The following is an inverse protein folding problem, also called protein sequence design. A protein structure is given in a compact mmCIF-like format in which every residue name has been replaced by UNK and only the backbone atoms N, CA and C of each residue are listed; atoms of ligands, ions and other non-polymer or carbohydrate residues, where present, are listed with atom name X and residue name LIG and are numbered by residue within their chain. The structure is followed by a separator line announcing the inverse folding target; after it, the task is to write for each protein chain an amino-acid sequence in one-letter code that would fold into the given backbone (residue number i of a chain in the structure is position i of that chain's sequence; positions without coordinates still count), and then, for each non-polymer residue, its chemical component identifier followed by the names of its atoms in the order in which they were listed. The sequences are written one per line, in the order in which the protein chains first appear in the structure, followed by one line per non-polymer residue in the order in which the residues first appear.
data_IF_999343003828
#
_entry.id   IF_999343003828
#
_cell.length_a   1.000
_cell.length_b   1.000
_cell.length_c   1.000
_cell.angle_alpha   90.00
_cell.angle_beta   90.00
_cell.angle_gamma   90.00
#
_symmetry.space_group_name_H-M   'P 1'
#
loop_
_entity.id
_entity.type
_entity.pdbx_description
1 polymer ?
#
# COMPACT_ATOMS: atom_id res chain seq x y z
N UNK A 1 -21.73 30.65 -15.70
CA UNK A 1 -20.82 30.50 -14.85
C UNK A 1 -20.59 29.06 -14.31
N UNK A 2 -19.12 28.29 -14.46
CA UNK A 2 -19.45 26.69 -13.93
C UNK A 2 -18.40 27.24 -12.73
N UNK A 3 -18.90 26.59 -11.60
CA UNK A 3 -17.84 26.87 -10.36
C UNK A 3 -16.92 26.10 -10.50
N UNK A 4 -15.78 26.42 -11.03
CA UNK A 4 -14.31 26.07 -10.72
C UNK A 4 -14.06 25.48 -9.64
N UNK A 5 -13.65 24.21 -9.62
CA UNK A 5 -13.46 23.21 -8.53
C UNK A 5 -12.69 24.07 -7.55
N UNK A 6 -13.25 23.71 -6.03
CA UNK A 6 -12.71 24.64 -5.03
C UNK A 6 -11.56 23.66 -4.36
N UNK A 7 -10.92 22.55 -5.69
CA UNK A 7 -9.48 22.15 -5.36
C UNK A 7 -8.18 22.82 -5.09
N UNK A 8 -7.99 23.19 -3.92
CA UNK A 8 -6.71 23.88 -3.65
C UNK A 8 -5.43 23.22 -3.82
N UNK A 9 -4.32 24.31 -4.77
CA UNK A 9 -3.44 23.43 -5.74
C UNK A 9 -2.49 22.64 -4.18
N UNK A 10 -1.91 21.60 -4.90
CA UNK A 10 -1.00 20.46 -4.41
C UNK A 10 0.12 21.44 -3.39
N UNK A 11 0.76 22.56 -4.04
CA UNK A 11 1.31 23.20 -3.15
C UNK A 11 1.19 24.20 -1.66
N UNK A 12 -0.23 24.69 -2.13
CA UNK A 12 -0.87 25.19 -0.69
C UNK A 12 -1.43 24.45 0.35
N UNK A 13 -1.33 21.97 0.17
CA UNK A 13 -1.46 21.67 0.71
C UNK A 13 -0.06 21.46 1.77
N UNK A 14 0.76 21.06 0.98
CA UNK A 14 2.46 20.82 1.45
C UNK A 14 2.97 22.30 2.73
N UNK A 15 2.72 23.29 1.89
CA UNK A 15 2.38 24.11 3.13
C UNK A 15 1.83 24.45 4.41
N UNK A 16 1.41 23.48 4.45
CA UNK A 16 -0.35 23.74 5.67
C UNK A 16 1.05 23.44 6.58
N UNK A 17 0.56 23.69 7.34
CA UNK A 17 0.93 23.37 9.11
C UNK A 17 1.14 22.44 9.39
N UNK A 18 1.63 21.48 9.62
CA UNK A 18 1.31 20.03 10.14
C UNK A 18 0.91 20.19 11.60
N UNK A 19 0.04 19.25 12.11
CA UNK A 19 -0.81 19.65 13.18
C UNK A 19 -0.13 19.13 14.60
N UNK A 20 0.17 19.72 15.81
CA UNK A 20 0.70 19.79 16.83
C UNK A 20 0.86 17.93 16.84
N UNK A 21 -0.08 16.71 16.74
CA UNK A 21 0.39 15.96 16.79
C UNK A 21 1.50 15.21 16.06
N UNK A 22 1.98 15.84 15.14
CA UNK A 22 3.62 15.09 14.72
C UNK A 22 4.52 16.07 15.12
N UNK A 23 4.45 17.01 16.01
CA UNK A 23 5.45 17.74 16.87
C UNK A 23 5.58 16.49 18.01
N UNK A 24 5.26 15.96 18.58
CA UNK A 24 5.18 15.09 19.47
C UNK A 24 6.62 14.06 19.05
N UNK A 25 7.58 14.32 19.65
CA UNK A 25 8.88 13.74 19.02
C UNK A 25 8.88 12.26 19.50
N UNK A 26 8.62 11.53 18.84
CA UNK A 26 8.86 10.20 18.26
C UNK A 26 10.08 9.97 17.55
N UNK A 27 10.91 9.70 18.68
CA UNK A 27 12.49 9.39 18.37
C UNK A 27 12.25 8.17 17.59
N UNK A 28 11.76 7.73 16.90
CA UNK A 28 12.12 6.81 15.48
C UNK A 28 14.07 5.66 16.21
N UNK A 29 14.61 6.56 16.35
CA UNK A 29 16.18 5.79 16.36
C UNK A 29 15.95 5.58 17.90
N UNK A 30 15.48 5.97 18.83
CA UNK A 30 15.28 5.14 20.46
C UNK A 30 13.98 4.51 20.48
N UNK A 31 13.17 4.32 19.55
CA UNK A 31 12.31 3.21 19.77
C UNK A 31 13.22 2.20 18.68
N UNK A 32 13.79 2.25 17.83
CA UNK A 32 14.77 1.22 17.50
C UNK A 32 15.74 0.68 18.57
N UNK A 33 16.22 1.20 19.43
CA UNK A 33 17.29 0.76 20.57
C UNK A 33 17.04 -0.59 20.55
N UNK A 34 15.46 -1.22 21.07
CA UNK A 34 15.47 -2.33 22.32
C UNK A 34 14.85 -3.29 20.55
N UNK A 35 15.04 -2.89 19.61
CA UNK A 35 15.04 -3.97 18.47
C UNK A 35 16.35 -5.10 18.26
N UNK A 36 16.72 -6.05 18.83
CA UNK A 36 17.99 -6.80 18.80
C UNK A 36 18.56 -6.56 17.49
N UNK A 37 18.91 -5.69 17.18
CA UNK A 37 20.01 -6.14 15.96
C UNK A 37 20.48 -7.38 15.28
N UNK A 38 19.91 -8.07 14.39
CA UNK A 38 20.03 -9.25 13.66
C UNK A 38 21.61 -9.06 13.51
N UNK A 39 22.22 -10.06 14.95
CA UNK A 39 23.44 -10.58 14.40
C UNK A 39 23.22 -11.24 13.24
N UNK A 40 24.63 -10.35 12.40
CA UNK A 40 25.23 -10.71 11.12
C UNK A 40 24.59 -12.87 11.14
N UNK A 41 23.93 -13.41 10.83
CA UNK A 41 23.78 -14.48 10.30
C UNK A 41 24.99 -15.10 9.79
N UNK A 42 25.27 -15.77 9.92
CA UNK A 42 26.96 -16.72 9.04
C UNK A 42 25.92 -16.63 8.21
N UNK A 43 26.94 -16.68 7.03
CA UNK A 43 26.74 -16.48 5.61
C UNK A 43 25.78 -16.86 5.27
N UNK A 44 24.60 -17.36 4.83
CA UNK A 44 23.43 -18.41 4.94
C UNK A 44 23.96 -19.09 3.35
N UNK A 45 24.18 -20.65 3.99
CA UNK A 45 24.19 -21.31 3.09
C UNK A 45 24.10 -21.07 1.78
N UNK A 46 24.31 -20.59 0.74
CA UNK A 46 24.19 -20.53 -0.86
C UNK A 46 23.20 -21.77 -1.15
N UNK A 47 21.98 -21.96 -1.21
CA UNK A 47 20.98 -22.75 -1.72
C UNK A 47 21.03 -22.24 -2.86
N UNK A 48 21.55 -23.65 -3.58
CA UNK A 48 21.77 -23.63 -4.98
C UNK A 48 20.64 -24.03 -5.70
N UNK A 49 20.46 -22.30 -6.10
CA UNK A 49 19.31 -22.75 -7.41
C UNK A 49 18.99 -24.00 -8.04
N UNK A 50 19.01 -24.51 -8.01
CA UNK A 50 18.81 -26.22 -8.76
C UNK A 50 17.28 -25.95 -9.24
N UNK A 51 17.32 -25.21 -10.75
CA UNK A 51 16.16 -24.84 -11.57
C UNK A 51 14.93 -26.43 -11.54
N UNK A 52 14.44 -26.52 -10.78
CA UNK A 52 13.08 -26.66 -11.80
C UNK A 52 11.75 -26.63 -10.83
N UNK A 53 10.79 -26.27 -11.85
CA UNK A 53 8.97 -26.21 -11.62
C UNK A 53 8.18 -25.45 -10.95
N UNK A 54 8.32 -24.09 -11.53
CA UNK A 54 7.30 -22.97 -10.47
C UNK A 54 5.86 -23.13 -10.96
N UNK A 55 5.53 -24.25 -10.72
CA UNK A 55 4.01 -24.87 -10.92
C UNK A 55 3.65 -25.50 -10.11
N UNK A 56 4.11 -25.99 -9.00
CA UNK A 56 3.65 -26.78 -7.99
C UNK A 56 4.26 -25.84 -6.49
N UNK A 57 3.72 -24.93 -5.95
CA UNK A 57 3.30 -24.67 -4.49
C UNK A 57 2.27 -25.02 -4.18
N UNK A 58 2.90 -26.17 -3.33
CA UNK A 58 1.14 -27.00 -2.69
C UNK A 58 0.99 -25.80 -1.78
N UNK A 59 -0.40 -25.70 -2.20
CA UNK A 59 -0.97 -24.62 -0.54
C UNK A 59 -0.33 -25.18 0.71
N UNK A 60 -0.25 -24.32 1.77
CA UNK A 60 1.01 -24.13 2.58
C UNK A 60 -0.28 -24.69 3.67
N UNK A 61 0.15 -25.83 4.90
CA UNK A 61 -1.14 -26.23 6.16
C UNK A 61 -1.09 -24.86 6.34
N UNK A 62 -3.04 -24.67 6.22
CA UNK A 62 -3.34 -23.55 7.18
C UNK A 62 -3.45 -23.85 8.53
N UNK A 63 -2.82 -23.17 9.41
CA UNK A 63 -2.71 -23.45 10.90
C UNK A 63 -3.59 -22.91 11.71
N UNK A 64 -4.76 -21.92 10.74
CA UNK A 64 -6.00 -21.47 11.02
C UNK A 64 -6.97 -22.28 12.17
N UNK A 65 -7.34 -22.58 12.95
CA UNK A 65 -8.75 -23.08 13.71
C UNK A 65 -9.85 -22.77 13.22
N UNK A 66 -9.79 -21.51 13.12
CA UNK A 66 -11.30 -21.03 12.16
C UNK A 66 -10.46 -19.81 11.16
N UNK A 67 -11.30 -19.94 10.07
CA UNK A 67 -11.43 -19.22 8.98
C UNK A 67 -11.96 -17.89 8.65
N UNK A 68 -11.06 -16.90 8.89
CA UNK A 68 -11.21 -15.40 8.59
C UNK A 68 -13.19 -15.37 8.20
N UNK A 69 -13.69 -14.75 9.09
CA UNK A 69 -15.51 -14.55 8.33
C UNK A 69 -15.39 -13.43 8.12
N UNK A 70 -16.19 -13.20 6.93
CA UNK A 70 -16.26 -12.24 5.84
C UNK A 70 -17.77 -11.24 6.04
N UNK A 71 -18.40 -11.08 6.98
CA UNK A 71 -19.82 -10.71 7.06
C UNK A 71 -20.48 -9.36 5.98
N UNK A 72 -19.40 -8.64 5.22
CA UNK A 72 -19.66 -8.12 4.33
C UNK A 72 -20.08 -8.44 2.72
N UNK A 73 -19.49 -10.25 3.10
CA UNK A 73 -20.74 -11.19 1.89
C UNK A 73 -22.13 -11.31 2.52
N UNK A 74 -22.46 -10.92 3.49
CA UNK A 74 -24.02 -11.09 3.77
C UNK A 74 -24.96 -9.83 3.58
N UNK A 75 -23.98 -8.49 2.84
CA UNK A 75 -25.00 -7.34 2.78
C UNK A 75 -25.63 -7.38 1.64
N UNK A 76 -26.89 -6.48 1.86
CA UNK A 76 -27.52 -6.29 0.67
C UNK A 76 -26.61 -5.67 -0.84
N UNK A 77 -26.76 -6.34 -1.83
CA UNK A 77 -26.19 -6.48 -2.78
C UNK A 77 -26.59 -4.77 -3.81
N UNK A 78 -26.45 -3.77 -4.06
CA UNK A 78 -26.66 -2.65 -5.32
C UNK A 78 -26.64 -3.49 -6.30
N UNK A 79 -27.73 -3.62 -7.47
CA UNK A 79 -27.17 -4.08 -8.84
C UNK A 79 -26.99 -2.75 -9.39
N UNK A 80 -25.27 -2.96 -10.10
CA UNK A 80 -25.14 -1.89 -11.07
C UNK A 80 -25.67 -1.82 -12.31
N UNK A 81 -26.01 -0.83 -12.83
CA UNK A 81 -26.30 -1.31 -14.65
C UNK A 81 -24.99 -0.86 -15.60
N UNK A 82 -24.12 -0.63 -15.05
CA UNK A 82 -22.60 -0.44 -15.83
C UNK A 82 -21.63 -1.15 -14.98
N UNK A 83 -20.53 -2.40 -15.82
CA UNK A 83 -19.52 -2.75 -15.25
C UNK A 83 -18.39 -1.52 -15.13
N UNK A 84 -17.85 -1.51 -13.61
CA UNK A 84 -16.45 -0.77 -13.77
C UNK A 84 -16.02 -1.56 -15.22
N UNK A 85 -15.09 -0.10 -16.03
CA UNK A 85 -14.84 -0.62 -17.16
C UNK A 85 -12.93 -0.57 -16.85
N UNK A 86 -12.72 -0.33 -15.56
CA UNK A 86 -11.25 -0.75 -15.75
C UNK A 86 -11.18 -0.46 -13.97
N UNK A 87 -10.65 -1.56 -13.21
CA UNK A 87 -9.70 -1.35 -11.84
C UNK A 87 -9.41 0.38 -12.17
N UNK A 88 -8.93 0.98 -11.16
CA UNK A 88 -8.37 2.24 -11.33
C UNK A 88 -6.95 2.20 -10.55
N UNK A 89 -5.70 1.42 -11.43
CA UNK A 89 -4.49 1.55 -11.24
C UNK A 89 -3.71 1.77 -12.63
N UNK A 90 -3.05 3.10 -12.62
CA UNK A 90 -2.62 3.48 -13.98
C UNK A 90 -3.50 4.43 -14.56
N UNK A 91 -4.01 5.26 -14.10
CA UNK A 91 -4.05 6.85 -14.70
C UNK A 91 -3.08 7.49 -14.13
N UNK A 92 -1.94 7.17 -14.91
CA UNK A 92 -0.61 8.18 -14.49
C UNK A 92 -1.00 9.57 -15.09
N UNK A 93 -0.92 10.97 -14.00
CA UNK A 93 -1.11 11.80 -14.97
C UNK A 93 -0.28 12.32 -15.46
N UNK A 94 -0.94 12.34 -17.29
CA UNK A 94 0.09 12.92 -18.04
C UNK A 94 0.26 14.39 -18.12
N UNK A 95 1.62 14.12 -17.59
CA UNK A 95 2.48 15.76 -17.32
C UNK A 95 3.05 16.58 -18.67
N UNK A 96 2.62 15.64 -19.50
CA UNK A 96 3.06 16.19 -21.09
C UNK A 96 2.74 17.39 -21.92
N UNK A 97 1.15 17.40 -20.98
CA UNK A 97 0.36 18.90 -21.34
C UNK A 97 0.65 19.89 -20.54
N UNK A 98 1.44 20.07 -19.74
CA UNK A 98 2.16 20.97 -19.25
C UNK A 98 3.26 21.38 -19.13
N UNK A 99 3.94 20.84 -20.57
CA UNK A 99 4.78 21.54 -20.79
C UNK A 99 5.02 22.80 -21.79
N UNK A 100 5.18 23.59 -21.48
CA UNK A 100 5.26 25.06 -22.43
C UNK A 100 6.88 25.30 -22.08
N UNK A 101 7.39 25.39 -23.30
CA UNK A 101 8.17 25.73 -23.90
C UNK A 101 9.32 27.29 -22.63
#
# INVERSE_FOLDING_TARGET
MTPKSKRKSIHSRMLRPVSRAFEMEFDLDKALEDVPIHIEDPPYPSYKQDKRSSSVIAELPSEEGKKLEHFTKLRPKRMKKQQPSKSNVSRGFDFSKYRTA
#
